data_IF_107184878955
#
_entry.id   IF_107184878955
#
_cell.length_a   1.000
_cell.length_b   1.000
_cell.length_c   1.000
_cell.angle_alpha   90.00
_cell.angle_beta   90.00
_cell.angle_gamma   90.00
#
_symmetry.space_group_name_H-M   'P 1'
#
loop_
_entity.id
_entity.type
_entity.pdbx_description
1 polymer ?
#
# COMPACT_ATOMS: atom_id res chain seq x y z
N UNK A 1 -48.52 41.35 4.05
CA UNK A 1 -49.79 40.54 4.56
C UNK A 1 -49.08 39.42 5.29
N UNK A 2 -49.08 39.17 6.63
CA UNK A 2 -49.21 38.47 7.63
C UNK A 2 -49.21 37.00 7.03
N UNK A 3 -49.15 35.64 7.39
CA UNK A 3 -49.20 34.85 8.79
C UNK A 3 -47.96 33.46 8.82
N UNK A 4 -47.19 33.46 9.70
CA UNK A 4 -47.06 32.90 10.96
C UNK A 4 -47.39 31.74 11.16
N UNK A 5 -46.20 30.89 11.72
CA UNK A 5 -46.94 29.19 12.49
C UNK A 5 -45.91 28.05 12.04
N UNK A 6 -45.13 27.11 12.14
CA UNK A 6 -45.24 26.56 13.65
C UNK A 6 -43.46 25.71 13.99
N UNK A 7 -42.88 26.23 15.25
CA UNK A 7 -42.22 25.37 15.79
C UNK A 7 -42.77 24.10 16.35
N UNK A 8 -42.40 22.96 16.50
CA UNK A 8 -41.90 21.70 17.37
C UNK A 8 -41.38 20.66 17.56
N UNK A 9 -40.85 20.67 18.82
CA UNK A 9 -39.70 20.14 19.48
C UNK A 9 -40.35 18.66 20.09
N UNK A 10 -39.43 17.50 20.08
CA UNK A 10 -39.41 16.76 20.85
C UNK A 10 -37.96 15.67 21.56
N UNK A 11 -37.99 15.96 22.28
CA UNK A 11 -37.14 15.46 23.25
C UNK A 11 -37.70 14.02 24.55
N UNK A 12 -37.19 13.12 24.13
CA UNK A 12 -37.52 11.62 25.03
C UNK A 12 -35.89 11.43 26.09
N UNK A 13 -35.84 11.97 26.99
CA UNK A 13 -35.02 11.20 28.03
C UNK A 13 -35.14 10.34 28.56
N UNK A 14 -34.12 9.22 28.22
CA UNK A 14 -34.50 7.51 29.41
C UNK A 14 -33.34 7.93 30.20
N UNK A 15 -33.32 8.24 31.68
CA UNK A 15 -32.41 8.12 32.61
C UNK A 15 -32.21 6.68 33.25
N UNK A 16 -31.68 5.95 33.51
CA UNK A 16 -32.08 4.86 34.38
C UNK A 16 -30.20 4.41 34.93
N UNK A 17 -30.18 5.29 36.47
CA UNK A 17 -28.78 5.20 37.12
C UNK A 17 -28.80 3.67 38.16
N UNK A 18 -28.05 3.01 38.44
CA UNK A 18 -27.80 2.67 39.22
C UNK A 18 -25.82 1.70 39.00
N UNK A 19 -25.03 2.26 40.04
CA UNK A 19 -24.89 1.90 41.50
C UNK A 19 -23.81 0.76 41.86
N UNK A 20 -22.70 1.76 41.99
CA UNK A 20 -21.88 0.89 43.07
C UNK A 20 -20.61 -0.23 42.98
N UNK A 21 -19.45 -0.07 43.18
CA UNK A 21 -18.08 -0.29 44.25
C UNK A 21 -17.67 -1.52 43.35
N UNK A 22 -16.09 -1.15 44.18
CA UNK A 22 -15.05 -1.69 43.86
C UNK A 22 -14.42 -2.61 44.50
N UNK A 23 -13.24 -3.19 44.60
CA UNK A 23 -12.79 -4.19 44.45
C UNK A 23 -12.33 -5.39 45.22
N UNK A 24 -12.28 -7.04 45.41
CA UNK A 24 -11.75 -7.97 45.72
C UNK A 24 -10.96 -9.23 44.99
N UNK A 25 -10.03 -9.60 44.78
CA UNK A 25 -9.39 -10.66 44.07
C UNK A 25 -9.88 -11.84 44.39
N UNK A 26 -9.72 -13.09 43.46
CA UNK A 26 -10.22 -14.39 44.05
C UNK A 26 -9.07 -15.04 42.73
N UNK A 27 -7.85 -15.20 43.16
CA UNK A 27 -6.99 -16.77 42.58
C UNK A 27 -7.30 -17.63 42.73
N UNK A 28 -7.90 -18.81 42.29
CA UNK A 28 -7.98 -20.45 42.26
C UNK A 28 -7.12 -20.70 40.92
N UNK A 29 -6.64 -21.25 41.03
CA UNK A 29 -5.54 -22.52 39.77
C UNK A 29 -6.73 -23.48 40.12
N UNK A 30 -6.36 -23.89 38.96
CA UNK A 30 -6.30 -25.66 38.52
C UNK A 30 -6.16 -25.70 37.02
N UNK A 31 -5.49 -25.59 36.23
CA UNK A 31 -4.58 -27.11 35.64
C UNK A 31 -5.22 -27.79 34.97
N UNK A 32 -4.65 -27.93 33.59
CA UNK A 32 -5.26 -28.69 32.51
C UNK A 32 -4.53 -28.21 31.31
N UNK A 33 -3.24 -28.72 31.14
CA UNK A 33 -2.64 -28.74 29.44
C UNK A 33 -2.42 -28.14 28.50
N UNK A 34 -1.48 -27.28 28.45
CA UNK A 34 -0.47 -26.98 27.76
C UNK A 34 -1.00 -26.38 26.18
N UNK A 35 -1.05 -25.61 25.84
CA UNK A 35 -0.61 -24.40 24.65
C UNK A 35 -0.07 -23.01 24.53
N UNK A 36 1.18 -22.97 24.49
CA UNK A 36 2.29 -22.31 24.88
C UNK A 36 1.78 -20.81 24.04
N UNK A 37 1.83 -19.43 24.66
CA UNK A 37 1.37 -18.39 23.45
C UNK A 37 2.93 -18.36 22.49
N UNK A 38 2.32 -18.35 21.45
CA UNK A 38 2.69 -18.01 20.10
C UNK A 38 3.06 -16.06 20.25
N UNK A 39 3.61 -15.91 21.41
CA UNK A 39 4.02 -14.32 21.90
C UNK A 39 5.31 -14.53 22.14
N UNK A 40 6.24 -15.35 21.80
CA UNK A 40 7.74 -15.19 22.48
C UNK A 40 8.68 -16.06 21.23
N UNK A 41 8.61 -16.04 20.03
CA UNK A 41 9.59 -15.72 19.00
C UNK A 41 9.78 -14.58 17.92
N UNK A 42 9.99 -13.64 18.23
CA UNK A 42 10.96 -12.57 17.45
C UNK A 42 12.14 -12.38 18.84
N UNK A 43 13.22 -13.44 18.32
CA UNK A 43 14.58 -13.15 18.93
C UNK A 43 15.07 -14.64 19.04
N UNK A 44 15.15 -15.14 17.87
CA UNK A 44 16.61 -15.75 17.66
C UNK A 44 16.53 -16.20 15.95
N UNK A 45 16.84 -15.38 15.13
CA UNK A 45 17.65 -15.85 13.88
C UNK A 45 18.70 -14.65 13.72
N UNK A 46 19.71 -14.73 14.43
CA UNK A 46 21.02 -13.72 14.42
C UNK A 46 22.19 -15.42 13.30
N UNK A 47 21.28 -14.93 12.19
CA UNK A 47 22.30 -15.74 11.04
C UNK A 47 22.71 -14.17 10.24
N UNK A 48 23.93 -14.20 9.38
CA UNK A 48 23.89 -13.17 8.53
C UNK A 48 23.46 -12.60 8.08
N UNK A 49 23.16 -11.34 7.60
CA UNK A 49 22.54 -10.53 6.50
C UNK A 49 23.42 -11.08 5.18
N UNK A 50 23.64 -12.07 5.13
CA UNK A 50 23.88 -12.60 3.50
C UNK A 50 22.49 -12.11 3.00
N UNK A 51 22.32 -10.95 2.12
CA UNK A 51 21.14 -10.59 0.93
C UNK A 51 21.38 -12.32 0.53
N UNK A 52 19.94 -12.62 0.54
CA UNK A 52 19.81 -13.88 -0.77
C UNK A 52 20.18 -12.91 -2.15
N UNK A 53 20.80 -13.60 -2.92
CA UNK A 53 21.23 -12.98 -4.17
C UNK A 53 19.70 -12.95 -5.18
N UNK A 54 18.78 -11.72 -4.47
CA UNK A 54 17.72 -11.47 -4.95
C UNK A 54 18.30 -10.88 -6.34
N UNK A 55 17.57 -10.91 -7.41
CA UNK A 55 17.96 -10.59 -9.08
C UNK A 55 18.43 -9.47 -8.90
N UNK A 56 19.84 -9.22 -9.32
CA UNK A 56 20.44 -7.87 -9.41
C UNK A 56 19.55 -6.54 -9.26
N UNK A 57 18.90 -5.88 -8.58
CA UNK A 57 18.37 -4.51 -9.23
C UNK A 57 19.71 -4.01 -9.62
N UNK A 58 19.60 -3.34 -10.84
CA UNK A 58 20.97 -2.99 -11.74
C UNK A 58 20.96 -1.41 -11.11
N UNK A 59 22.12 -0.97 -10.98
CA UNK A 59 22.39 0.39 -10.70
C UNK A 59 21.23 0.94 -12.11
N UNK A 60 20.48 1.35 -11.38
CA UNK A 60 19.02 2.08 -12.83
C UNK A 60 18.90 3.48 -12.61
N UNK A 61 19.99 3.99 -11.92
CA UNK A 61 19.87 5.21 -11.56
C UNK A 61 19.69 6.09 -13.46
N UNK A 62 20.79 5.46 -14.21
CA UNK A 62 20.49 6.14 -15.47
C UNK A 62 19.81 4.61 -16.47
N UNK A 63 19.24 3.77 -15.88
CA UNK A 63 18.61 2.87 -17.08
C UNK A 63 17.72 3.76 -17.80
N UNK A 64 17.66 3.48 -19.71
CA UNK A 64 16.90 3.75 -20.37
C UNK A 64 15.20 3.34 -20.18
N UNK A 65 14.08 3.97 -20.52
CA UNK A 65 13.27 3.32 -20.29
C UNK A 65 12.85 2.18 -21.09
N UNK A 66 12.43 1.30 -20.71
CA UNK A 66 11.98 -0.23 -21.13
C UNK A 66 11.49 0.20 -22.80
N UNK A 67 11.94 -0.29 -23.86
CA UNK A 67 11.81 0.31 -25.41
C UNK A 67 10.36 -1.05 -25.62
N UNK A 68 9.25 -0.31 -24.95
CA UNK A 68 7.85 -1.00 -25.73
C UNK A 68 7.13 -0.22 -26.46
N UNK A 69 7.56 -1.58 -27.52
CA UNK A 69 6.45 -0.25 -29.12
C UNK A 69 5.22 -0.45 -28.95
N UNK A 70 4.37 0.36 -29.46
CA UNK A 70 3.05 1.09 -29.25
C UNK A 70 2.77 1.31 -27.70
N UNK A 71 2.82 2.26 -27.84
CA UNK A 71 1.91 3.40 -26.45
C UNK A 71 0.67 3.60 -27.11
N UNK A 72 -0.22 3.21 -27.50
CA UNK A 72 -1.56 3.32 -27.25
C UNK A 72 -2.46 4.14 -26.24
N UNK A 73 -1.70 4.48 -25.15
CA UNK A 73 -2.27 4.91 -23.90
C UNK A 73 -1.32 6.31 -24.12
N UNK A 74 -2.10 7.31 -24.78
CA UNK A 74 -1.91 8.61 -24.10
C UNK A 74 -2.52 8.63 -22.50
N UNK A 75 -2.10 8.38 -21.70
CA UNK A 75 -2.24 9.30 -20.33
C UNK A 75 -2.10 10.15 -19.65
N UNK A 76 -3.09 10.82 -19.46
CA UNK A 76 -3.23 12.33 -19.24
C UNK A 76 -2.16 12.81 -18.34
N UNK A 77 -1.22 14.35 -18.48
CA UNK A 77 -0.42 14.56 -17.65
C UNK A 77 -0.81 14.00 -15.97
N UNK A 78 0.34 14.00 -15.45
CA UNK A 78 0.18 13.51 -13.83
C UNK A 78 1.42 13.70 -13.08
N UNK A 79 1.20 13.97 -11.83
CA UNK A 79 2.38 14.17 -11.00
C UNK A 79 2.27 13.38 -9.90
N UNK A 80 3.08 13.64 -9.46
CA UNK A 80 4.23 12.29 -8.39
C UNK A 80 5.11 13.10 -7.02
N UNK A 81 5.47 12.63 -5.91
CA UNK A 81 6.68 12.99 -5.22
C UNK A 81 7.08 11.72 -4.72
N UNK A 82 8.43 11.58 -4.49
CA UNK A 82 8.79 10.43 -3.92
C UNK A 82 8.96 10.74 -2.27
N UNK A 83 8.49 10.17 -1.54
CA UNK A 83 8.62 10.43 0.53
C UNK A 83 9.90 9.66 0.78
N UNK A 84 10.86 10.42 1.58
CA UNK A 84 11.87 9.94 2.49
C UNK A 84 11.59 8.46 2.72
N UNK A 85 10.68 7.79 3.04
CA UNK A 85 10.46 5.94 2.89
C UNK A 85 11.13 5.61 1.90
N UNK A 86 11.00 6.18 0.95
CA UNK A 86 11.39 5.31 -0.20
C UNK A 86 13.17 5.48 -0.65
N UNK A 87 13.83 5.89 0.40
CA UNK A 87 15.34 6.38 0.13
C UNK A 87 16.55 4.83 -0.34
N UNK A 88 16.73 4.99 -1.56
CA UNK A 88 17.66 4.43 -2.49
C UNK A 88 16.44 3.43 -3.45
N UNK A 89 15.05 3.93 -3.48
CA UNK A 89 14.80 3.03 -4.38
C UNK A 89 13.77 4.41 -5.72
N UNK A 90 14.44 4.91 -5.31
CA UNK A 90 13.79 6.31 -6.40
C UNK A 90 13.80 5.95 -7.64
N UNK A 91 15.25 5.89 -8.28
CA UNK A 91 15.58 5.23 -10.14
C UNK A 91 14.78 3.91 -10.42
N UNK A 92 13.93 3.25 -9.65
CA UNK A 92 12.87 2.17 -9.91
C UNK A 92 11.64 2.75 -9.69
N UNK A 93 11.23 3.44 -8.65
CA UNK A 93 10.13 4.41 -9.14
C UNK A 93 10.09 5.29 -10.11
N UNK A 94 11.10 5.75 -10.53
CA UNK A 94 11.07 7.14 -11.52
C UNK A 94 10.97 5.63 -13.06
N UNK A 95 12.07 4.75 -13.03
CA UNK A 95 11.41 4.07 -14.27
C UNK A 95 10.08 3.35 -14.27
N UNK A 96 9.25 3.24 -13.46
CA UNK A 96 8.05 2.49 -13.36
C UNK A 96 6.86 3.40 -13.64
N UNK A 97 7.20 4.65 -13.46
CA UNK A 97 6.35 6.00 -14.31
C UNK A 97 6.88 6.42 -15.45
N UNK A 98 8.30 6.13 -15.49
CA UNK A 98 8.30 6.53 -17.07
C UNK A 98 7.76 5.34 -18.01
N UNK A 99 7.98 4.59 -17.52
CA UNK A 99 6.77 3.73 -18.14
C UNK A 99 5.43 3.94 -19.13
N UNK A 100 4.40 4.47 -18.33
CA UNK A 100 3.30 5.51 -18.85
C UNK A 100 3.29 6.63 -19.19
N UNK A 101 4.47 7.32 -18.96
CA UNK A 101 4.95 8.50 -19.28
C UNK A 101 3.97 9.70 -19.22
N UNK A 102 4.25 11.25 -19.36
CA UNK A 102 3.52 11.71 -18.99
C UNK A 102 3.40 12.44 -17.38
N UNK A 103 4.25 11.83 -16.63
CA UNK A 103 4.73 11.65 -15.36
C UNK A 103 6.24 12.51 -15.02
N UNK A 104 5.40 13.89 -13.96
CA UNK A 104 6.07 14.60 -13.40
C UNK A 104 6.74 14.74 -11.95
N UNK A 105 7.97 14.11 -11.69
CA UNK A 105 8.07 14.01 -10.47
C UNK A 105 8.15 15.11 -9.71
N UNK A 106 7.78 15.61 -8.79
CA UNK A 106 8.14 16.84 -7.78
C UNK A 106 8.67 16.58 -6.49
N UNK A 107 9.02 18.06 -6.36
CA UNK A 107 9.54 18.07 -4.59
C UNK A 107 8.82 17.49 -4.41
N UNK A 108 7.29 17.82 -3.63
CA UNK A 108 6.50 17.71 -2.74
C UNK A 108 4.51 17.68 -2.94
N UNK A 109 4.83 17.96 -4.78
CA UNK A 109 3.09 17.99 -4.54
C UNK A 109 2.92 16.42 -5.60
N UNK A 110 1.13 16.53 -5.86
CA UNK A 110 0.83 15.00 -6.67
C UNK A 110 0.99 14.16 -5.60
N UNK A 111 0.53 12.62 -6.27
CA UNK A 111 0.50 11.87 -5.56
C UNK A 111 1.60 11.15 -4.93
N UNK A 112 1.94 11.01 -3.29
CA UNK A 112 2.93 10.53 -2.85
C UNK A 112 3.36 9.11 -2.89
N UNK A 113 4.40 8.69 -2.91
CA UNK A 113 5.08 7.15 -3.09
C UNK A 113 5.59 7.03 -1.79
N UNK A 114 5.02 6.37 -1.25
CA UNK A 114 5.43 5.09 0.17
C UNK A 114 5.95 4.38 -0.40
N UNK A 115 7.00 3.60 0.47
CA UNK A 115 7.96 2.54 0.87
C UNK A 115 7.88 1.86 2.17
N UNK A 116 7.37 0.56 2.22
CA UNK A 116 7.17 -0.07 3.63
C UNK A 116 8.52 -1.66 3.18
N UNK A 117 9.03 -1.87 4.35
CA UNK A 117 9.34 -3.40 4.33
C UNK A 117 8.79 -4.48 4.73
N UNK A 118 7.52 -4.42 4.34
CA UNK A 118 6.45 -5.63 4.72
C UNK A 118 4.89 -5.66 3.57
N UNK A 119 4.14 -6.59 4.13
CA UNK A 119 3.17 -6.26 3.41
C UNK A 119 2.25 -4.97 3.60
N UNK A 120 0.86 -4.62 3.02
CA UNK A 120 0.10 -3.22 3.13
C UNK A 120 -1.07 -3.62 3.30
N UNK A 121 -1.45 -2.98 4.49
CA UNK A 121 -2.75 -3.14 5.31
C UNK A 121 -3.66 -2.07 4.58
N UNK A 122 -5.08 -2.54 4.27
CA UNK A 122 -6.23 -2.00 4.36
C UNK A 122 -6.25 -1.59 2.71
N UNK A 123 -5.70 -1.82 1.41
CA UNK A 123 -5.61 -1.91 0.30
C UNK A 123 -6.85 -2.24 -0.43
N UNK A 124 -7.82 -2.65 0.30
CA UNK A 124 -9.07 -3.35 -0.58
C UNK A 124 -8.79 -4.62 -0.76
N UNK A 125 -7.62 -5.10 -0.51
CA UNK A 125 -7.69 -7.19 -1.01
C UNK A 125 -7.66 -7.69 0.57
N UNK A 126 -8.25 -8.88 0.87
CA UNK A 126 -8.15 -8.79 2.09
C UNK A 126 -6.93 -10.08 1.92
N UNK A 127 -5.78 -9.71 1.67
CA UNK A 127 -4.58 -10.76 1.62
C UNK A 127 -3.61 -10.06 1.89
N UNK A 128 -2.29 -10.65 1.36
CA UNK A 128 -0.93 -10.19 1.71
C UNK A 128 -0.46 -9.10 0.14
N UNK A 129 -0.75 -8.05 0.54
CA UNK A 129 -0.57 -7.12 -0.52
C UNK A 129 0.42 -6.10 -0.64
N UNK A 130 1.62 -6.19 -1.60
CA UNK A 130 2.63 -5.62 -1.96
C UNK A 130 2.62 -4.20 -2.55
N UNK A 131 1.69 -3.91 -3.23
CA UNK A 131 1.56 -2.47 -3.79
C UNK A 131 -0.08 -2.18 -3.67
N UNK A 132 0.04 -0.93 -3.54
CA UNK A 132 -1.30 0.13 -3.37
C UNK A 132 -1.51 1.27 -4.08
N UNK A 133 -2.44 1.29 -5.01
CA UNK A 133 -2.92 2.81 -5.50
C UNK A 133 -4.37 3.09 -5.06
N UNK A 134 -4.12 4.37 -3.84
CA UNK A 134 -5.45 4.70 -3.29
C UNK A 134 -6.08 5.58 -4.54
N UNK A 135 -5.71 6.04 -5.36
CA UNK A 135 -6.24 6.92 -6.75
C UNK A 135 -5.60 8.08 -6.97
N UNK A 136 -5.14 8.80 -7.68
CA UNK A 136 -4.65 10.04 -7.69
C UNK A 136 -4.59 11.32 -6.76
N UNK A 137 -3.84 11.32 -6.57
CA UNK A 137 -3.12 12.53 -5.76
C UNK A 137 -3.58 12.16 -4.03
N UNK A 138 -3.45 10.79 -3.58
CA UNK A 138 -4.47 10.54 -2.73
C UNK A 138 -3.00 9.54 -2.24
N UNK A 139 -2.32 8.36 -2.45
CA UNK A 139 -1.15 7.83 -2.28
C UNK A 139 -0.56 6.72 -3.12
N UNK A 140 0.05 6.18 -3.08
CA UNK A 140 0.55 5.29 -3.77
C UNK A 140 1.84 4.63 -2.35
N UNK A 141 1.57 3.22 -2.25
CA UNK A 141 2.52 2.41 -1.41
C UNK A 141 3.23 1.46 -1.86
N UNK A 142 4.74 1.32 -1.80
CA UNK A 142 5.00 -0.16 -2.41
C UNK A 142 5.74 -0.66 -0.83
N UNK A 143 5.50 -1.84 -1.34
CA UNK A 143 6.50 -3.02 -0.80
C UNK A 143 7.78 -3.13 -1.07
N UNK A 144 9.48 -3.28 -0.25
CA UNK A 144 10.59 -3.34 -0.78
C UNK A 144 10.66 -5.07 -0.55
N UNK A 145 9.71 -5.77 -0.50
CA UNK A 145 10.18 -7.16 -0.22
C UNK A 145 9.89 -7.49 -1.81
N UNK A 146 9.58 -6.52 -3.07
CA UNK A 146 9.32 -7.24 -4.08
C UNK A 146 10.72 -7.06 -4.73
N UNK A 147 11.01 -8.66 -5.24
CA UNK A 147 12.03 -8.17 -6.17
C UNK A 147 12.84 -7.68 -7.90
N UNK A 148 11.75 -6.91 -8.54
CA UNK A 148 11.80 -6.22 -9.24
C UNK A 148 10.64 -5.02 -9.07
N UNK A 149 11.16 -4.15 -7.88
CA UNK A 149 11.01 -3.10 -7.54
C UNK A 149 9.67 -1.99 -8.79
N UNK A 150 10.74 -2.10 -10.05
CA UNK A 150 10.46 -0.74 -11.06
C UNK A 150 9.14 -1.64 -11.35
N UNK A 151 8.87 -3.03 -11.87
CA UNK A 151 7.64 -3.23 -12.44
C UNK A 151 6.31 -3.20 -11.43
N UNK A 152 6.46 -3.01 -10.03
CA UNK A 152 5.72 -3.30 -8.71
C UNK A 152 5.78 -1.61 -9.12
N UNK A 153 6.73 -0.38 -9.18
CA UNK A 153 6.01 1.08 -8.77
C UNK A 153 5.08 1.18 -10.33
N UNK A 154 5.49 0.63 -11.93
CA UNK A 154 4.73 0.75 -12.82
C UNK A 154 3.33 0.15 -12.63
N UNK A 155 3.28 -1.12 -11.90
CA UNK A 155 1.76 -1.50 -11.58
C UNK A 155 1.01 -0.50 -10.85
N UNK A 156 1.52 0.08 -9.81
CA UNK A 156 0.59 0.72 -8.85
C UNK A 156 0.16 2.12 -9.57
N UNK A 157 1.55 2.58 -10.84
CA UNK A 157 0.79 3.70 -11.24
C UNK A 157 -0.45 3.78 -12.20
N UNK A 158 0.39 2.19 -12.93
CA UNK A 158 -1.01 1.88 -13.69
C UNK A 158 -2.45 2.06 -13.47
N UNK A 159 -2.43 2.22 -12.03
CA UNK A 159 -3.88 1.72 -11.45
C UNK A 159 -4.43 3.05 -11.33
N UNK A 160 -4.12 4.26 -11.73
CA UNK A 160 -4.69 5.40 -12.01
C UNK A 160 -5.72 5.21 -13.50
N UNK A 161 -5.11 4.99 -14.42
CA UNK A 161 -5.95 4.27 -15.46
C UNK A 161 -6.63 2.79 -15.54
N UNK A 162 -6.15 2.05 -15.14
CA UNK A 162 -6.49 0.91 -15.39
C UNK A 162 -6.26 0.24 -14.25
N UNK A 163 -7.76 -1.21 -14.24
CA UNK A 163 -7.82 -2.02 -13.20
C UNK A 163 -6.76 -3.22 -13.35
N UNK A 164 -6.86 -4.49 -12.76
CA UNK A 164 -6.01 -5.48 -13.05
C UNK A 164 -6.32 -6.21 -14.67
N UNK A 165 -5.43 -6.52 -14.92
CA UNK A 165 -5.60 -7.73 -16.33
C UNK A 165 -6.30 -9.23 -16.11
N UNK A 166 -6.10 -10.18 -16.57
CA UNK A 166 -6.21 -11.61 -16.48
C UNK A 166 -5.13 -11.61 -15.61
N UNK A 167 -5.26 -12.89 -14.84
CA UNK A 167 -4.50 -13.57 -14.09
C UNK A 167 -3.07 -14.08 -14.40
N UNK A 168 -1.74 -13.80 -13.64
CA UNK A 168 -1.07 -13.50 -14.68
C UNK A 168 0.70 -13.27 -13.80
N UNK A 169 1.53 -13.79 -13.89
CA UNK A 169 2.87 -12.82 -13.80
C UNK A 169 2.84 -11.46 -14.51
N UNK A 170 2.89 -10.56 -13.45
CA UNK A 170 3.54 -9.06 -14.43
C UNK A 170 4.70 -9.02 -15.16
N UNK A 171 4.97 -8.03 -16.19
CA UNK A 171 6.03 -8.02 -16.82
C UNK A 171 5.95 -6.66 -17.55
N UNK A 172 7.13 -6.34 -18.25
CA UNK A 172 7.29 -5.08 -18.99
C UNK A 172 7.02 -5.22 -20.34
N UNK A 173 6.23 -6.41 -21.07
CA UNK A 173 6.57 -6.11 -22.80
C UNK A 173 5.03 -5.49 -22.92
N UNK A 174 3.94 -5.69 -21.93
CA UNK A 174 3.00 -4.15 -22.96
C UNK A 174 2.60 -3.56 -21.09
N UNK A 175 1.16 -2.86 -21.53
CA UNK A 175 0.31 -2.22 -20.36
C UNK A 175 -0.48 -3.50 -19.69
N UNK A 176 -0.70 -4.14 -20.98
CA UNK A 176 -1.34 -5.64 -20.28
C UNK A 176 -0.89 -6.14 -19.29
N UNK A 177 0.31 -6.39 -19.69
CA UNK A 177 1.08 -7.49 -19.21
C UNK A 177 1.84 -6.71 -17.88
N UNK A 178 1.79 -5.57 -17.52
CA UNK A 178 2.40 -4.69 -16.51
C UNK A 178 1.08 -5.13 -15.39
N UNK A 179 -0.10 -4.47 -15.56
CA UNK A 179 -1.18 -4.66 -15.10
C UNK A 179 -1.76 -6.53 -14.53
N UNK A 180 -0.88 -7.69 -14.95
CA UNK A 180 -0.81 -8.46 -14.43
C UNK A 180 -1.12 -8.24 -12.77
N UNK A 181 -1.56 -9.23 -12.11
CA UNK A 181 -1.97 -8.87 -10.48
C UNK A 181 -0.94 -9.67 -10.03
N UNK A 182 -0.05 -10.58 -10.20
CA UNK A 182 0.81 -11.18 -9.66
C UNK A 182 2.12 -10.64 -9.79
N UNK A 183 2.96 -10.14 -8.76
CA UNK A 183 4.16 -10.03 -8.74
C UNK A 183 5.82 -11.37 -9.02
N UNK A 184 6.13 -11.48 -10.00
CA UNK A 184 7.02 -12.84 -9.75
C UNK A 184 8.19 -12.09 -10.39
#
# INVERSE_FOLDING_TARGET
>A
MTTIFRRLAGAAAVVFALVFAFPVSASAAEAGDAARPAAAQALQLSADPTPSEGFKTGDLTDAPAPDVKERDARVPAWSYHITASCAGYEGAIRQGANFWGSGTETSGSGTPVECTGGYIEGCGGGGNVVGCNWGQGQRIMLSTIVSDFGLLAAHEFGHNWYGHSDPGCANWASAYEVMRPTMC
#
